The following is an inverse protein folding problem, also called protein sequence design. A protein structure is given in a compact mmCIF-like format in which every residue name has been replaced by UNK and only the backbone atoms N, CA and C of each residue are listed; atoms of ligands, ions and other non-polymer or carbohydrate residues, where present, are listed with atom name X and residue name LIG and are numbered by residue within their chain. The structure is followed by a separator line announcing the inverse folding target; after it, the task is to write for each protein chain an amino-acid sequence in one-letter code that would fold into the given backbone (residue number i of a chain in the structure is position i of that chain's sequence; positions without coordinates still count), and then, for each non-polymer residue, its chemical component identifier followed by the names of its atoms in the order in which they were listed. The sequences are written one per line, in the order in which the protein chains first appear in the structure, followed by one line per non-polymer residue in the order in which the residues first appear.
data_IF_749716175661
#
_entry.id   IF_749716175661
#
_cell.length_a   1.000
_cell.length_b   1.000
_cell.length_c   1.000
_cell.angle_alpha   90.00
_cell.angle_beta   90.00
_cell.angle_gamma   90.00
#
_symmetry.space_group_name_H-M   'P 1'
#
loop_
_entity.id
_entity.type
_entity.pdbx_description
1 polymer ?
#
# COMPACT_ATOMS: atom_id res chain seq x y z
N UNK A 1 -18.33 3.31 28.30
CA UNK A 1 -19.12 2.55 27.92
C UNK A 1 -17.81 1.38 27.50
N UNK A 2 -17.75 0.18 28.48
CA UNK A 2 -16.93 -1.00 27.71
C UNK A 2 -18.30 -1.63 27.84
N UNK A 3 -18.21 -2.42 26.66
CA UNK A 3 -19.71 -3.79 26.13
C UNK A 3 -18.98 -4.88 26.72
N UNK A 4 -19.96 -5.03 27.34
CA UNK A 4 -19.91 -7.17 28.38
C UNK A 4 -20.00 -7.57 26.55
N UNK A 5 -19.68 -8.76 27.10
CA UNK A 5 -19.03 -10.15 26.09
C UNK A 5 -20.47 -10.39 25.03
N UNK A 6 -21.50 -10.04 24.69
CA UNK A 6 -22.29 -10.52 24.04
C UNK A 6 -23.07 -9.77 23.19
N UNK A 7 -22.68 -8.53 23.07
CA UNK A 7 -23.16 -7.32 22.11
C UNK A 7 -21.67 -7.67 21.35
N UNK A 8 -22.75 -7.37 19.80
CA UNK A 8 -22.26 -7.12 18.62
C UNK A 8 -21.19 -5.76 18.62
N UNK A 9 -20.17 -5.66 18.63
CA UNK A 9 -19.38 -4.64 18.76
C UNK A 9 -19.69 -3.81 17.81
N UNK A 10 -19.82 -2.85 17.17
CA UNK A 10 -20.05 -1.84 16.13
C UNK A 10 -18.68 -1.20 15.59
N UNK A 11 -18.17 -1.86 14.15
CA UNK A 11 -16.82 -1.46 13.83
C UNK A 11 -16.78 -0.11 13.37
N UNK A 12 -16.23 0.68 13.81
CA UNK A 12 -15.66 1.95 13.59
C UNK A 12 -15.53 2.08 12.10
N UNK A 13 -14.52 1.34 11.71
CA UNK A 13 -13.77 1.61 10.28
C UNK A 13 -14.29 0.31 9.57
N UNK A 14 -14.40 0.52 8.09
CA UNK A 14 -14.73 -0.65 7.48
C UNK A 14 -13.30 -1.44 7.21
N UNK A 15 -13.55 -2.92 7.25
CA UNK A 15 -11.92 -3.65 7.12
C UNK A 15 -11.63 -3.62 6.00
N UNK A 16 -11.97 -3.03 4.88
CA UNK A 16 -11.54 -2.70 3.77
C UNK A 16 -10.48 -1.29 3.92
N UNK A 17 -10.58 -0.47 4.78
CA UNK A 17 -9.78 0.30 4.87
C UNK A 17 -8.75 0.36 5.94
N UNK A 18 -9.25 -0.46 7.23
CA UNK A 18 -8.31 -1.25 7.84
C UNK A 18 -7.35 -2.07 7.15
N UNK A 19 -7.17 -2.59 6.57
CA UNK A 19 -6.23 -3.41 5.37
C UNK A 19 -5.19 -2.82 4.58
N UNK A 20 -5.91 -1.75 4.47
CA UNK A 20 -4.71 -0.61 3.63
C UNK A 20 -3.45 -0.79 4.47
N UNK A 21 -2.10 -0.18 3.70
CA UNK A 21 -0.86 0.32 4.15
C UNK A 21 -1.29 1.55 5.11
N UNK A 22 -0.36 1.54 6.44
CA UNK A 22 -0.23 2.41 7.10
C UNK A 22 -0.08 4.27 6.32
N UNK A 23 0.36 4.38 5.36
CA UNK A 23 1.14 4.92 4.69
C UNK A 23 -0.26 5.58 3.82
N UNK A 24 -1.41 5.31 3.40
CA UNK A 24 -2.70 5.54 2.94
C UNK A 24 -4.13 5.34 3.97
N UNK A 25 -3.52 5.01 5.23
CA UNK A 25 -4.33 5.66 5.97
C UNK A 25 -4.78 3.77 6.94
N UNK A 26 -4.74 2.44 6.38
CA UNK A 26 -4.92 1.37 7.08
C UNK A 26 -4.28 0.79 8.26
N UNK A 27 -3.85 -0.10 8.62
CA UNK A 27 -3.20 -0.51 9.73
C UNK A 27 -2.55 -1.62 9.15
N UNK A 28 -2.39 -2.12 7.81
CA UNK A 28 -1.61 -2.93 7.05
C UNK A 28 -1.69 -4.07 7.28
N UNK A 29 -3.34 -4.45 8.03
CA UNK A 29 -3.58 -6.18 7.59
C UNK A 29 -3.95 -6.43 6.51
N UNK A 30 -3.23 -7.47 6.76
CA UNK A 30 -3.23 -7.97 5.02
C UNK A 30 -4.96 -8.65 4.88
N UNK A 31 -5.57 -8.33 3.92
CA UNK A 31 -6.47 -9.34 2.87
C UNK A 31 -6.15 -10.58 2.83
N UNK A 32 -6.91 -11.37 3.46
CA UNK A 32 -6.16 -12.70 3.36
C UNK A 32 -7.27 -13.19 1.65
N UNK A 33 -7.52 -12.79 1.32
CA UNK A 33 -7.78 -13.31 -0.20
C UNK A 33 -7.09 -12.71 -0.96
N UNK A 34 -5.92 -11.55 -1.51
CA UNK A 34 -5.41 -11.19 -2.11
C UNK A 34 -4.05 -11.54 -1.77
N UNK A 35 -3.80 -12.43 0.03
CA UNK A 35 -2.86 -12.68 0.39
C UNK A 35 -2.36 -13.99 -0.20
N UNK A 36 -3.46 -14.35 -0.02
CA UNK A 36 -4.28 -16.32 -0.72
C UNK A 36 -3.90 -16.40 -2.24
N UNK A 37 -4.72 -15.37 -3.22
CA UNK A 37 -4.26 -15.02 -4.41
C UNK A 37 -3.00 -15.25 -5.34
N UNK A 38 -1.73 -14.09 -3.73
CA UNK A 38 0.03 -14.18 -4.21
C UNK A 38 0.42 -15.45 -4.09
N UNK A 39 -0.27 -16.21 -3.00
CA UNK A 39 0.61 -17.12 -2.29
C UNK A 39 0.23 -18.64 -3.60
N UNK A 40 -1.40 -18.95 -4.07
CA UNK A 40 -1.67 -19.44 -4.86
C UNK A 40 -0.61 -19.33 -6.84
N UNK A 41 -0.16 -18.01 -7.01
CA UNK A 41 0.22 -17.09 -7.86
C UNK A 41 1.81 -17.79 -7.40
N UNK A 42 2.18 -17.77 -6.50
CA UNK A 42 3.87 -18.23 -5.86
C UNK A 42 3.79 -19.78 -7.17
N UNK A 43 2.88 -20.80 -6.69
CA UNK A 43 2.91 -22.17 -7.06
C UNK A 43 3.08 -22.17 -8.65
N UNK A 44 1.84 -21.15 -9.47
CA UNK A 44 2.07 -21.22 -10.75
C UNK A 44 3.34 -20.53 -11.44
N UNK A 45 4.17 -19.31 -10.67
CA UNK A 45 5.37 -19.13 -10.63
C UNK A 45 6.58 -19.93 -10.50
N UNK A 46 6.33 -20.97 -9.62
CA UNK A 46 7.25 -22.26 -9.62
C UNK A 46 6.98 -23.15 -10.25
N UNK A 47 6.04 -23.41 -11.08
CA UNK A 47 5.71 -24.25 -12.14
C UNK A 47 6.51 -23.89 -13.11
N UNK A 48 6.54 -22.84 -13.44
CA UNK A 48 7.34 -21.90 -14.53
C UNK A 48 8.95 -22.39 -14.37
N UNK A 49 9.16 -21.52 -13.53
CA UNK A 49 10.87 -22.28 -13.08
C UNK A 49 11.37 -23.65 -12.23
N UNK A 50 10.76 -24.13 -12.21
CA UNK A 50 11.18 -25.65 -11.39
C UNK A 50 11.33 -26.51 -12.73
N UNK A 51 12.33 -27.41 -12.75
CA UNK A 51 12.77 -27.94 -13.64
C UNK A 51 11.95 -29.50 -13.92
N UNK A 52 12.81 -30.17 -12.39
CA UNK A 52 12.37 -31.32 -12.45
C UNK A 52 12.15 -32.00 -11.26
N UNK A 53 11.39 -31.51 -10.92
CA UNK A 53 10.80 -31.45 -9.11
C UNK A 53 9.63 -32.66 -9.45
N UNK A 54 9.91 -33.86 -8.47
CA UNK A 54 8.00 -34.38 -8.80
C UNK A 54 7.24 -33.68 -8.21
N UNK A 55 6.66 -33.12 -7.57
CA UNK A 55 5.45 -32.06 -7.90
C UNK A 55 4.61 -31.82 -9.21
N UNK A 56 6.27 -31.18 -9.88
CA UNK A 56 5.79 -30.46 -11.15
C UNK A 56 5.24 -31.97 -12.26
N UNK A 57 6.36 -32.65 -12.10
CA UNK A 57 6.35 -34.35 -13.10
C UNK A 57 4.55 -34.90 -12.84
N UNK A 58 4.48 -34.83 -11.29
CA UNK A 58 2.79 -35.14 -11.36
C UNK A 58 1.40 -34.29 -11.56
N UNK A 59 1.88 -33.14 -11.64
CA UNK A 59 1.07 -31.93 -12.19
C UNK A 59 1.05 -32.04 -13.78
N UNK A 60 2.20 -32.50 -14.49
CA UNK A 60 2.17 -32.80 -15.48
C UNK A 60 1.84 -33.94 -16.54
N UNK A 61 2.17 -35.05 -15.47
CA UNK A 61 1.41 -36.17 -15.48
C UNK A 61 -0.39 -36.48 -15.86
N UNK A 62 -0.69 -35.56 -14.30
CA UNK A 62 -2.20 -35.37 -14.65
C UNK A 62 -3.08 -34.86 -15.65
N UNK A 63 -2.29 -33.68 -15.67
CA UNK A 63 -3.16 -32.67 -16.28
C UNK A 63 -3.01 -31.99 -18.08
N UNK A 64 -1.44 -32.84 -18.46
CA UNK A 64 -0.58 -32.17 -19.26
C UNK A 64 -0.21 -30.68 -19.37
N UNK A 65 0.86 -30.40 -20.51
CA UNK A 65 1.28 -29.12 -20.54
C UNK A 65 1.12 -28.49 -21.46
N UNK A 66 0.79 -26.87 -21.53
CA UNK A 66 0.72 -25.83 -22.47
C UNK A 66 1.77 -24.99 -22.46
N UNK A 67 1.96 -24.07 -23.53
CA UNK A 67 2.79 -22.94 -23.89
C UNK A 67 4.01 -23.52 -23.84
N UNK A 68 4.39 -24.00 -24.33
CA UNK A 68 5.87 -24.70 -24.68
C UNK A 68 6.34 -25.43 -23.44
N UNK A 69 5.46 -25.97 -22.03
CA UNK A 69 5.69 -26.60 -21.17
C UNK A 69 6.27 -25.28 -19.68
N UNK A 70 5.96 -23.72 -20.27
CA UNK A 70 5.73 -23.14 -19.05
C UNK A 70 4.26 -23.21 -18.15
N UNK A 71 3.38 -23.94 -19.10
CA UNK A 71 1.81 -24.01 -18.30
C UNK A 71 1.48 -25.34 -18.16
N UNK A 72 0.73 -25.72 -17.16
CA UNK A 72 0.20 -27.20 -16.91
C UNK A 72 -1.21 -26.71 -18.04
N UNK A 73 -1.82 -27.30 -18.30
CA UNK A 73 -3.28 -27.57 -19.42
C UNK A 73 -4.14 -27.28 -18.03
N UNK A 74 -5.65 -26.52 -18.48
CA UNK A 74 -7.01 -26.10 -17.81
C UNK A 74 -7.10 -27.99 -17.21
N UNK A 75 -8.00 -27.88 -16.14
CA UNK A 75 -8.29 -28.94 -15.59
C UNK A 75 -9.62 -29.03 -15.98
N UNK A 76 -10.06 -29.75 -16.92
CA UNK A 76 -11.57 -30.30 -17.33
C UNK A 76 -11.77 -31.69 -16.80
N UNK A 77 -12.87 -31.24 -15.29
CA UNK A 77 -12.93 -32.26 -15.24
C UNK A 77 -14.19 -31.80 -13.53
N UNK A 78 -15.56 -31.94 -13.32
CA UNK A 78 -15.98 -32.46 -12.65
C UNK A 78 -15.69 -33.17 -11.26
N UNK A 79 -14.72 -34.19 -11.19
CA UNK A 79 -14.55 -35.06 -10.38
C UNK A 79 -13.05 -33.90 -9.62
N UNK A 80 -13.02 -33.50 -8.64
CA UNK A 80 -12.40 -33.44 -7.27
C UNK A 80 -12.13 -31.77 -7.40
N UNK A 81 -12.21 -30.99 -6.26
CA UNK A 81 -12.07 -30.33 -5.68
C UNK A 81 -10.22 -30.09 -5.02
N UNK A 82 -9.34 -30.04 -6.62
CA UNK A 82 -8.23 -30.22 -6.35
C UNK A 82 -7.46 -29.07 -5.87
N UNK A 83 -6.55 -28.85 -4.89
CA UNK A 83 -5.57 -27.74 -4.72
C UNK A 83 -5.16 -27.05 -6.14
N UNK A 84 -4.64 -28.02 -7.15
CA UNK A 84 -4.24 -27.69 -8.01
C UNK A 84 -5.20 -26.61 -9.07
N UNK A 85 -6.39 -27.05 -8.70
CA UNK A 85 -7.37 -26.13 -9.48
C UNK A 85 -7.48 -25.37 -9.29
N UNK A 86 -7.70 -24.64 -8.25
CA UNK A 86 -7.30 -23.45 -6.89
C UNK A 86 -6.36 -22.61 -7.58
N UNK A 87 -4.98 -23.24 -7.58
CA UNK A 87 -3.63 -22.11 -8.24
C UNK A 87 -3.78 -22.31 -9.77
N UNK A 88 -4.47 -23.03 -10.32
CA UNK A 88 -4.84 -22.45 -11.26
C UNK A 88 -5.73 -21.68 -11.95
N UNK A 89 -6.73 -21.51 -11.12
CA UNK A 89 -7.43 -19.83 -10.92
C UNK A 89 -7.08 -18.92 -11.34
N UNK A 90 -5.58 -19.18 -10.92
CA UNK A 90 -4.78 -17.79 -10.38
C UNK A 90 -3.62 -17.81 -11.52
N UNK A 91 -3.61 -18.93 -12.65
CA UNK A 91 -2.53 -18.58 -13.25
C UNK A 91 -2.65 -17.46 -14.14
N UNK A 92 -3.84 -16.96 -14.72
CA UNK A 92 -3.78 -15.44 -15.78
C UNK A 92 -3.00 -14.22 -15.64
N UNK A 93 -3.52 -13.73 -13.82
CA UNK A 93 -2.91 -12.70 -13.65
C UNK A 93 -1.44 -12.89 -13.33
N UNK A 94 -1.19 -13.99 -12.92
CA UNK A 94 0.57 -14.39 -12.55
C UNK A 94 1.40 -13.81 -13.43
N UNK A 95 0.63 -14.95 -15.19
CA UNK A 95 1.38 -15.14 -16.15
C UNK A 95 1.75 -13.35 -16.73
N UNK A 96 0.57 -12.38 -16.85
CA UNK A 96 0.65 -11.20 -17.37
C UNK A 96 1.55 -10.28 -16.70
N UNK A 97 1.84 -10.58 -15.74
CA UNK A 97 3.02 -10.32 -14.37
C UNK A 97 4.29 -10.84 -14.88
N UNK A 98 4.30 -11.99 -15.59
CA UNK A 98 5.75 -12.79 -16.15
C UNK A 98 6.18 -11.91 -17.52
N UNK A 99 7.81 -12.03 -17.46
CA UNK A 99 8.32 -12.05 -18.97
C UNK A 99 9.29 -13.06 -18.52
N UNK A 100 9.87 -13.10 -20.02
CA UNK A 100 10.94 -14.32 -20.19
C UNK A 100 12.03 -13.27 -20.38
N UNK A 101 12.93 -14.51 -20.56
CA UNK A 101 14.73 -14.13 -20.38
C UNK A 101 15.12 -15.54 -21.59
N UNK A 102 15.59 -15.20 -22.80
CA UNK A 102 16.06 -16.05 -24.09
C UNK A 102 17.55 -16.04 -23.37
N UNK A 103 17.05 -17.80 -23.23
CA UNK A 103 18.73 -18.44 -23.27
C UNK A 103 18.44 -19.18 -24.74
N UNK A 104 18.09 -20.68 -24.80
CA UNK A 104 18.28 -21.56 -26.21
C UNK A 104 16.73 -20.80 -27.11
N UNK A 105 15.86 -20.22 -26.73
CA UNK A 105 14.98 -19.75 -26.89
C UNK A 105 14.00 -20.75 -27.82
N UNK A 106 14.20 -21.89 -27.20
CA UNK A 106 13.38 -23.27 -27.95
C UNK A 106 11.91 -23.62 -26.65
N UNK A 107 11.83 -22.28 -26.41
CA UNK A 107 10.44 -22.56 -24.82
C UNK A 107 9.79 -21.18 -25.14
N UNK A 108 10.57 -20.34 -25.90
CA UNK A 108 9.73 -18.95 -26.23
C UNK A 108 9.39 -18.56 -27.42
N UNK A 109 8.37 -18.10 -27.92
CA UNK A 109 7.48 -17.69 -28.71
C UNK A 109 7.92 -16.59 -29.25
N UNK A 110 8.57 -16.35 -30.25
CA UNK A 110 9.31 -15.11 -30.66
C UNK A 110 8.42 -13.92 -31.15
N UNK A 111 6.89 -14.11 -31.53
CA UNK A 111 6.14 -12.67 -31.70
C UNK A 111 4.97 -12.58 -30.69
N UNK A 112 4.77 -13.85 -29.85
CA UNK A 112 3.56 -13.52 -28.85
C UNK A 112 4.00 -13.40 -27.19
N UNK A 113 5.05 -13.77 -27.07
CA UNK A 113 6.21 -14.46 -25.72
C UNK A 113 6.42 -12.45 -25.44
N UNK A 114 6.14 -12.35 -24.48
CA UNK A 114 7.05 -10.73 -23.55
C UNK A 114 8.63 -11.66 -23.35
N UNK A 115 9.75 -10.53 -24.37
CA UNK A 115 10.80 -11.54 -23.92
C UNK A 115 11.47 -10.04 -24.42
N UNK A 116 11.11 -9.29 -24.94
CA UNK A 116 11.76 -8.31 -25.52
C UNK A 116 10.97 -6.75 -24.96
N UNK A 117 12.06 -6.19 -24.85
CA UNK A 117 11.19 -4.52 -24.34
C UNK A 117 9.90 -4.54 -23.37
N UNK A 118 9.63 -5.75 -22.91
CA UNK A 118 8.59 -5.69 -21.67
C UNK A 118 7.00 -5.82 -22.31
N UNK A 119 7.18 -5.57 -23.85
CA UNK A 119 5.81 -5.92 -24.87
C UNK A 119 6.17 -6.99 -25.50
N UNK A 120 5.13 -7.62 -26.45
CA UNK A 120 5.29 -8.75 -27.67
C UNK A 120 5.42 -7.86 -28.67
N UNK A 121 6.33 -8.48 -29.57
CA UNK A 121 6.71 -8.10 -30.48
C UNK A 121 5.61 -8.27 -31.32
N UNK A 122 4.44 -8.80 -31.41
CA UNK A 122 3.39 -9.01 -31.92
C UNK A 122 2.10 -7.42 -31.79
N UNK A 123 2.40 -7.17 -30.56
CA UNK A 123 1.70 -5.60 -30.25
C UNK A 123 2.64 -4.31 -30.60
N UNK A 124 4.09 -4.78 -30.21
CA UNK A 124 4.84 -3.21 -31.10
C UNK A 124 4.52 -3.24 -32.37
N UNK A 125 4.62 -4.31 -33.43
CA UNK A 125 4.85 -4.58 -34.87
C UNK A 125 3.79 -5.17 -35.64
N UNK A 126 2.60 -5.01 -34.87
CA UNK A 126 1.29 -5.72 -35.74
C UNK A 126 1.23 -5.83 -37.02
N UNK A 127 1.98 -4.72 -37.88
CA UNK A 127 2.02 -4.81 -39.17
C UNK A 127 2.50 -6.50 -39.71
N UNK A 128 4.13 -5.94 -39.08
CA UNK A 128 5.05 -7.10 -39.38
C UNK A 128 4.64 -8.31 -39.00
N UNK A 129 3.47 -8.51 -37.95
CA UNK A 129 3.15 -10.00 -37.63
C UNK A 129 2.46 -10.68 -38.45
N UNK A 130 1.14 -9.17 -39.21
CA UNK A 130 0.53 -9.96 -39.95
C UNK A 130 0.97 -10.47 -40.93
N UNK A 131 2.07 -10.40 -41.53
CA UNK A 131 2.89 -10.59 -43.14
C UNK A 131 4.31 -11.47 -42.14
N UNK A 132 3.82 -11.87 -41.38
CA UNK A 132 5.20 -13.05 -41.23
C UNK A 132 4.75 -14.49 -41.21
N UNK A 133 5.71 -15.25 -42.00
CA UNK A 133 5.15 -16.55 -42.41
C UNK A 133 5.23 -17.53 -41.06
N UNK A 134 5.85 -17.11 -40.31
CA UNK A 134 5.58 -18.10 -39.07
C UNK A 134 5.48 -17.23 -37.33
N UNK A 135 4.26 -16.76 -37.56
CA UNK A 135 3.34 -16.11 -36.10
C UNK A 135 3.56 -16.88 -35.30
N UNK A 136 3.98 -18.68 -35.01
CA UNK A 136 4.36 -18.99 -33.94
C UNK A 136 5.24 -20.06 -33.69
N UNK A 137 6.29 -19.60 -34.32
CA UNK A 137 7.39 -19.82 -34.53
C UNK A 137 8.59 -19.89 -32.81
N UNK A 138 9.99 -20.35 -32.55
CA UNK A 138 10.06 -19.89 -31.41
C UNK A 138 11.41 -18.96 -31.88
N UNK A 139 11.92 -18.65 -29.93
CA UNK A 139 13.25 -17.38 -30.87
C UNK A 139 14.16 -18.42 -31.34
N UNK A 140 14.43 -19.61 -31.11
CA UNK A 140 15.00 -20.36 -31.58
C UNK A 140 15.61 -20.77 -33.35
N UNK A 141 14.22 -21.20 -33.43
CA UNK A 141 13.53 -21.22 -35.00
C UNK A 141 13.82 -20.11 -35.59
N UNK A 142 13.70 -18.92 -35.18
CA UNK A 142 14.01 -17.46 -36.03
C UNK A 142 15.47 -16.81 -35.99
N UNK A 143 16.36 -18.28 -35.09
CA UNK A 143 17.86 -17.09 -34.83
C UNK A 143 18.31 -18.68 -35.60
N UNK A 144 19.32 -18.15 -37.33
CA UNK A 144 20.33 -18.89 -37.93
C UNK A 144 21.76 -18.27 -37.04
N UNK A 145 22.21 -19.35 -36.90
CA UNK A 145 23.90 -19.51 -36.60
C UNK A 145 24.58 -19.65 -37.75
N UNK A 146 23.77 -20.03 -38.88
CA UNK A 146 25.42 -20.19 -39.71
C UNK A 146 25.48 -18.47 -40.45
N UNK A 147 24.74 -17.62 -40.13
CA UNK A 147 24.96 -16.50 -40.76
C UNK A 147 26.56 -15.80 -39.94
N UNK A 148 27.51 -16.18 -40.00
CA UNK A 148 28.80 -15.33 -38.99
C UNK A 148 28.67 -15.26 -37.83
N UNK A 149 28.55 -14.19 -36.96
CA UNK A 149 27.49 -13.76 -35.65
C UNK A 149 26.67 -14.60 -35.21
N UNK A 150 25.50 -15.13 -36.42
CA UNK A 150 24.22 -15.51 -36.19
C UNK A 150 23.59 -14.06 -36.50
N UNK A 151 22.22 -14.59 -37.11
CA UNK A 151 21.60 -13.53 -37.39
C UNK A 151 19.99 -13.89 -37.40
N UNK A 152 18.74 -12.90 -37.43
CA UNK A 152 17.45 -13.46 -37.40
C UNK A 152 17.01 -13.22 -39.09
N UNK A 153 16.40 -15.30 -39.15
CA UNK A 153 15.62 -15.44 -40.12
C UNK A 153 14.31 -14.91 -39.98
N UNK A 154 13.79 -13.97 -40.19
CA UNK A 154 12.07 -13.27 -40.01
C UNK A 154 12.17 -13.62 -42.24
N UNK A 155 11.49 -14.74 -41.82
CA UNK A 155 10.13 -14.75 -43.22
C UNK A 155 8.99 -14.15 -43.47
N UNK A 156 8.89 -13.35 -44.11
CA UNK A 156 7.48 -12.56 -44.42
C UNK A 156 6.98 -13.39 -45.84
N UNK A 157 5.77 -13.16 -46.14
CA UNK A 157 4.77 -13.67 -47.17
C UNK A 157 5.01 -13.07 -48.50
N UNK A 158 5.53 -12.06 -48.39
CA UNK A 158 5.22 -10.95 -49.84
C UNK A 158 6.97 -10.19 -49.24
N UNK A 159 7.13 -9.60 -50.37
CA UNK A 159 8.84 -8.60 -50.46
C UNK A 159 7.96 -7.24 -49.81
N UNK A 160 9.05 -6.35 -49.11
CA UNK A 160 8.48 -5.13 -48.22
C UNK A 160 8.61 -4.21 -49.71
N UNK A 161 7.19 -3.18 -49.33
CA UNK A 161 7.45 -1.80 -49.72
C UNK A 161 8.32 -0.95 -49.05
N UNK A 162 8.83 0.54 -49.69
CA UNK A 162 9.64 1.28 -49.28
C UNK A 162 9.61 1.91 -47.84
N UNK A 163 8.10 1.89 -47.76
CA UNK A 163 7.88 2.45 -46.36
C UNK A 163 7.72 1.78 -45.08
N UNK A 164 8.03 -0.21 -45.21
CA UNK A 164 7.47 -1.06 -44.65
C UNK A 164 8.99 -1.87 -44.40
N UNK A 165 10.11 -1.14 -44.74
CA UNK A 165 11.68 -1.37 -44.93
C UNK A 165 12.05 -0.82 -43.41
N UNK A 166 11.20 0.53 -43.66
CA UNK A 166 11.51 1.24 -42.03
C UNK A 166 11.31 0.80 -40.51
N UNK A 167 10.08 -0.01 -40.76
CA UNK A 167 9.53 -0.94 -39.72
C UNK A 167 10.45 -1.68 -39.30
N UNK A 168 10.74 -2.81 -40.62
CA UNK A 168 12.07 -3.71 -40.31
C UNK A 168 13.24 -3.44 -39.77
N UNK A 169 13.73 -2.38 -40.08
CA UNK A 169 15.00 -1.71 -39.37
C UNK A 169 14.99 -1.31 -38.28
N UNK A 170 13.39 -1.08 -37.55
CA UNK A 170 13.59 -0.96 -36.34
C UNK A 170 12.81 -2.10 -35.44
N UNK A 171 12.66 -3.06 -35.87
CA UNK A 171 12.84 -4.32 -35.11
C UNK A 171 14.01 -4.67 -35.13
N UNK A 172 14.95 -4.67 -35.97
CA UNK A 172 16.51 -5.41 -36.26
C UNK A 172 16.81 -4.40 -35.29
N UNK A 173 16.93 -3.43 -35.01
CA UNK A 173 17.38 -2.40 -33.94
C UNK A 173 17.55 -3.00 -32.68
N UNK A 174 15.78 -3.15 -32.37
CA UNK A 174 15.46 -3.51 -30.77
C UNK A 174 16.13 -5.04 -30.80
N UNK A 175 16.10 -5.65 -31.87
CA UNK A 175 16.15 -7.41 -31.88
C UNK A 175 18.04 -7.60 -31.30
N UNK A 176 19.02 -6.45 -32.05
CA UNK A 176 20.36 -5.94 -32.15
C UNK A 176 20.97 -6.83 -30.76
N UNK A 177 20.53 -6.36 -29.72
CA UNK A 177 20.91 -7.19 -28.66
C UNK A 177 20.51 -8.21 -27.53
N UNK A 178 20.01 -8.82 -28.47
CA UNK A 178 19.33 -10.09 -28.51
C UNK A 178 20.03 -11.43 -28.82
N UNK A 179 20.57 -12.30 -28.71
CA UNK A 179 21.11 -13.77 -29.15
C UNK A 179 20.72 -14.93 -27.95
N UNK A 180 20.29 -15.92 -28.88
CA UNK A 180 20.16 -17.26 -28.41
C UNK A 180 21.85 -17.70 -27.56
N UNK A 181 21.26 -17.88 -26.52
CA UNK A 181 22.61 -19.21 -25.59
C UNK A 181 22.28 -20.23 -25.30
N UNK A 182 23.52 -21.04 -24.77
CA UNK A 182 23.54 -22.61 -24.39
C UNK A 182 22.79 -22.75 -23.07
N UNK A 183 22.21 -21.76 -22.21
CA UNK A 183 21.64 -21.97 -21.41
C UNK A 183 19.85 -21.99 -21.49
N UNK A 184 19.26 -22.28 -20.46
CA UNK A 184 17.98 -22.63 -20.77
C UNK A 184 17.25 -21.74 -20.70
N UNK A 185 15.92 -21.36 -21.18
CA UNK A 185 14.73 -20.40 -21.57
C UNK A 185 14.35 -19.85 -19.68
N UNK A 186 14.46 -18.88 -19.22
CA UNK A 186 13.86 -18.71 -18.20
C UNK A 186 12.69 -17.58 -18.09
N UNK A 187 12.14 -17.54 -17.05
CA UNK A 187 10.88 -16.61 -16.84
C UNK A 187 11.89 -15.28 -15.37
N UNK A 188 11.23 -14.40 -16.01
CA UNK A 188 11.25 -12.64 -15.30
C UNK A 188 9.77 -12.75 -14.06
N UNK A 189 10.38 -11.71 -13.34
CA UNK A 189 8.75 -11.51 -12.76
C UNK A 189 8.76 -9.72 -12.97
N UNK A 190 7.93 -9.49 -13.47
CA UNK A 190 8.02 -7.96 -13.28
C UNK A 190 7.70 -6.84 -12.52
N UNK A 191 7.02 -7.04 -11.36
CA UNK A 191 6.93 -6.42 -10.30
C UNK A 191 7.25 -6.95 -9.45
N UNK A 192 8.92 -5.96 -9.60
CA UNK A 192 9.70 -6.14 -8.59
C UNK A 192 10.77 -5.24 -8.85
N UNK A 193 11.89 -5.54 -8.11
CA UNK A 193 13.30 -5.01 -8.44
C UNK A 193 14.56 -6.30 -8.78
N UNK A 194 13.86 -7.17 -8.68
CA UNK A 194 15.09 -8.18 -9.00
C UNK A 194 14.61 -9.59 -10.28
N UNK A 195 13.65 -8.87 -10.93
CA UNK A 195 12.70 -10.18 -11.54
C UNK A 195 12.77 -11.40 -10.81
N UNK A 196 12.49 -11.62 -9.27
CA UNK A 196 11.84 -12.80 -8.95
C UNK A 196 10.83 -12.40 -8.29
N UNK A 197 9.74 -13.39 -8.43
CA UNK A 197 8.44 -13.55 -7.43
C UNK A 197 8.83 -13.32 -6.25
N UNK A 198 8.71 -12.63 -5.33
CA UNK A 198 8.17 -12.60 -4.07
C UNK A 198 6.76 -11.87 -3.31
N UNK A 199 5.75 -12.83 -3.04
CA UNK A 199 4.88 -12.49 -2.60
C UNK A 199 4.43 -11.28 -1.99
N UNK A 200 5.00 -10.49 -1.19
CA UNK A 200 5.04 -9.31 -0.73
C UNK A 200 5.28 -8.04 -1.77
N UNK A 201 5.72 -8.12 -3.03
CA UNK A 201 5.37 -7.28 -4.11
C UNK A 201 4.17 -7.73 -4.94
N UNK A 202 3.93 -8.93 -5.66
CA UNK A 202 2.66 -9.73 -5.87
C UNK A 202 1.19 -9.51 -5.03
N UNK A 203 1.49 -8.99 -3.53
CA UNK A 203 0.16 -8.97 -3.18
C UNK A 203 -0.14 -7.47 -3.52
N UNK A 204 1.11 -6.24 -3.16
CA UNK A 204 1.22 -4.78 -3.48
C UNK A 204 0.20 -4.81 -4.89
N UNK A 205 0.67 -5.65 -5.90
CA UNK A 205 0.03 -5.50 -6.95
C UNK A 205 -1.32 -5.84 -7.44
N UNK A 206 -1.76 -6.60 -6.37
CA UNK A 206 -3.33 -7.02 -6.56
C UNK A 206 -4.37 -6.27 -5.49
N UNK A 207 -3.70 -5.55 -4.74
CA UNK A 207 -3.96 -4.41 -4.07
C UNK A 207 -4.20 -3.00 -4.49
N UNK A 208 -4.41 -2.85 -5.67
CA UNK A 208 -3.61 -1.86 -6.18
C UNK A 208 -4.49 -0.77 -5.06
N UNK A 209 -3.69 0.37 -4.82
CA UNK A 209 -3.78 0.90 -3.42
C UNK A 209 -4.30 2.59 -3.77
N UNK A 210 -5.43 2.57 -3.83
CA UNK A 210 -6.24 4.51 -3.80
C UNK A 210 -5.17 4.89 -3.82
N UNK A 211 -4.63 6.14 -4.14
CA UNK A 211 -4.10 7.23 -3.95
C UNK A 211 -4.37 8.51 -3.06
N UNK A 212 -4.55 7.93 -1.55
CA UNK A 212 -5.21 9.17 -0.76
C UNK A 212 -4.23 9.52 -0.25
N UNK A 213 -3.96 10.45 -0.40
CA UNK A 213 -3.10 11.31 0.76
C UNK A 213 -3.51 10.99 2.14
N UNK A 214 -2.95 10.29 2.83
CA UNK A 214 -3.26 10.08 4.48
C UNK A 214 -1.76 10.27 4.92
N UNK A 215 -2.18 11.63 5.91
CA UNK A 215 -0.98 12.08 7.00
C UNK A 215 -0.28 10.43 8.39
N UNK A 216 0.18 9.61 7.55
CA UNK A 216 0.60 8.53 8.53
C UNK A 216 1.67 9.06 8.95
N UNK A 217 2.09 9.71 8.93
CA UNK A 217 3.73 10.08 9.43
C UNK A 217 3.42 10.89 10.88
N UNK A 218 2.56 11.64 11.14
CA UNK A 218 2.08 12.54 11.68
C UNK A 218 1.24 11.96 12.78
N UNK A 219 0.61 10.35 12.70
CA UNK A 219 0.00 9.60 13.41
C UNK A 219 0.89 8.54 14.58
N UNK A 220 1.86 8.20 13.27
CA UNK A 220 2.70 7.09 13.57
C UNK A 220 3.48 7.59 14.12
N UNK A 221 3.79 8.13 15.55
CA UNK A 221 5.45 8.84 16.06
C UNK A 221 5.54 7.84 17.06
N UNK A 222 7.29 7.49 17.26
CA UNK A 222 7.47 6.68 18.44
C UNK A 222 7.50 7.47 19.64
N UNK A 223 7.35 8.80 19.48
CA UNK A 223 6.90 9.40 21.00
C UNK A 223 6.02 9.88 21.49
N UNK A 224 4.70 8.67 20.88
CA UNK A 224 3.28 8.83 21.73
C UNK A 224 2.68 7.52 21.87
N UNK A 225 2.20 6.81 22.74
CA UNK A 225 1.67 5.77 23.38
C UNK A 225 0.61 5.20 22.10
N UNK A 226 0.77 3.64 21.81
CA UNK A 226 -0.23 3.03 20.43
C UNK A 226 -1.38 3.54 20.62
N UNK A 227 -1.71 3.85 21.87
CA UNK A 227 -3.56 3.95 22.06
C UNK A 227 -4.12 5.23 21.60
N UNK A 228 -3.11 5.66 21.74
CA UNK A 228 -3.46 7.79 21.42
C UNK A 228 -3.01 7.91 19.74
N UNK A 229 -2.37 6.77 19.07
CA UNK A 229 -1.63 7.10 17.89
C UNK A 229 -2.80 6.31 17.56
N UNK A 230 -3.59 5.50 17.69
CA UNK A 230 -4.96 4.59 16.94
C UNK A 230 -6.15 5.33 17.28
N UNK A 231 -6.37 6.13 18.70
CA UNK A 231 -7.13 7.22 18.69
C UNK A 231 -7.02 8.39 17.83
N UNK A 232 -5.64 8.52 17.19
CA UNK A 232 -5.59 10.13 16.32
C UNK A 232 -5.93 9.54 14.84
N UNK A 233 -5.42 8.01 14.69
CA UNK A 233 -5.85 7.09 13.42
C UNK A 233 -7.34 7.37 13.07
N UNK A 234 -8.08 7.24 14.51
CA UNK A 234 -9.54 7.28 14.12
C UNK A 234 -9.87 8.28 13.61
N UNK A 235 -9.34 9.28 14.42
CA UNK A 235 -10.14 10.96 14.28
C UNK A 235 -10.24 11.07 13.07
N UNK A 236 -8.77 10.91 12.45
CA UNK A 236 -8.49 11.31 10.98
C UNK A 236 -9.42 10.75 10.14
N UNK A 237 -9.89 9.36 10.54
CA UNK A 237 -11.05 9.09 9.60
C UNK A 237 -12.01 9.59 9.75
N UNK A 238 -12.37 10.69 10.95
CA UNK A 238 -14.20 10.71 11.43
C UNK A 238 -14.42 9.83 12.19
N UNK A 239 -14.16 8.75 12.62
CA UNK A 239 -14.71 7.65 13.21
C UNK A 239 -14.95 7.24 14.65
N UNK A 240 -13.81 8.29 15.22
CA UNK A 240 -14.45 8.75 16.94
C UNK A 240 -15.71 8.68 17.35
N UNK A 241 -16.01 8.07 18.20
CA UNK A 241 -17.39 7.96 19.00
C UNK A 241 -18.19 9.36 19.75
N UNK A 242 -17.93 10.73 18.70
CA UNK A 242 -18.72 11.70 19.09
C UNK A 242 -20.22 11.94 18.88
N UNK A 243 -20.89 12.59 19.13
CA UNK A 243 -22.26 12.54 19.18
C UNK A 243 -23.27 12.51 18.02
N UNK A 244 -22.21 13.25 17.00
CA UNK A 244 -23.20 13.30 15.43
C UNK A 244 -23.11 11.94 14.54
N UNK A 245 -21.86 10.93 15.50
CA UNK A 245 -21.53 10.00 14.54
C UNK A 245 -22.34 9.26 15.32
N UNK A 246 -22.93 8.90 16.66
CA UNK A 246 -23.91 8.22 17.04
C UNK A 246 -24.90 8.20 16.76
N UNK A 247 -25.46 9.31 16.73
CA UNK A 247 -26.47 9.86 15.68
C UNK A 247 -26.74 9.48 14.58
N UNK A 248 -25.64 9.16 13.40
CA UNK A 248 -25.89 8.25 12.17
C UNK A 248 -25.97 7.22 12.34
N UNK A 249 -25.94 6.75 13.26
CA UNK A 249 -26.16 5.29 13.94
C UNK A 249 -28.00 4.58 14.48
N UNK A 250 -28.27 5.67 14.02
CA UNK A 250 -29.48 5.39 15.22
C UNK A 250 -29.62 5.40 16.52
N UNK A 251 -28.94 6.57 17.20
CA UNK A 251 -28.71 6.84 18.67
C UNK A 251 -29.63 8.21 18.61
N UNK A 252 -30.90 8.39 19.69
CA UNK A 252 -31.63 9.48 19.97
C UNK A 252 -30.98 10.06 20.91
N UNK A 253 -29.69 10.75 21.10
CA UNK A 253 -29.45 11.99 21.72
C UNK A 253 -29.08 13.37 21.25
N UNK A 254 -29.43 14.32 22.54
CA UNK A 254 -29.33 15.54 22.12
C UNK A 254 -27.48 15.71 21.88
N UNK A 255 -27.83 16.62 20.47
CA UNK A 255 -26.00 16.44 20.09
C UNK A 255 -25.55 18.26 20.62
N UNK A 256 -24.81 18.16 21.54
CA UNK A 256 -24.41 19.35 21.85
C UNK A 256 -22.57 18.78 22.71
N UNK A 257 -21.82 19.93 22.49
CA UNK A 257 -20.85 19.27 22.74
C UNK A 257 -20.32 19.38 23.91
N UNK A 258 -19.80 18.95 25.00
CA UNK A 258 -19.83 18.62 26.29
C UNK A 258 -18.56 18.97 26.65
N UNK A 259 -17.81 20.24 26.36
CA UNK A 259 -16.83 20.77 26.32
C UNK A 259 -17.38 22.57 26.46
N UNK A 260 -17.81 22.66 25.74
CA UNK A 260 -18.20 24.58 25.45
C UNK A 260 -19.55 24.18 25.42
N UNK A 261 -20.42 23.46 25.31
CA UNK A 261 -21.94 23.42 25.51
C UNK A 261 -22.47 24.36 24.66
N UNK A 262 -21.54 25.22 23.56
CA UNK A 262 -22.32 26.02 22.35
C UNK A 262 -23.08 25.83 21.19
N UNK A 263 -21.95 24.53 20.60
CA UNK A 263 -21.98 23.92 18.95
C UNK A 263 -22.43 22.20 19.06
N UNK A 264 -22.58 21.58 18.17
CA UNK A 264 -22.94 20.38 17.59
C UNK A 264 -21.27 19.55 17.98
N UNK A 265 -21.51 18.26 18.78
CA UNK A 265 -20.11 17.57 18.81
C UNK A 265 -20.24 17.13 17.55
N UNK A 266 -19.24 17.53 16.92
CA UNK A 266 -17.85 16.60 15.75
C UNK A 266 -16.87 16.72 15.98
N UNK A 267 -16.21 15.11 15.31
CA UNK A 267 -14.61 15.09 15.51
C UNK A 267 -14.21 16.57 15.50
N UNK A 268 -14.22 17.55 14.28
CA UNK A 268 -13.49 18.65 13.88
C UNK A 268 -13.91 19.89 15.26
N UNK A 269 -15.16 20.08 15.43
CA UNK A 269 -15.42 21.07 16.65
C UNK A 269 -14.65 20.52 17.83
N UNK A 270 -14.65 19.38 17.98
CA UNK A 270 -13.89 18.52 19.59
C UNK A 270 -12.82 18.57 19.55
N UNK A 271 -12.33 18.63 18.14
CA UNK A 271 -10.46 18.69 18.04
C UNK A 271 -9.90 19.92 17.97
N UNK A 272 -10.47 20.53 17.72
CA UNK A 272 -10.15 21.76 17.03
C UNK A 272 -10.50 23.10 17.19
N UNK A 273 -11.86 23.08 16.46
CA UNK A 273 -13.06 24.05 16.66
C UNK A 273 -13.43 24.91 18.09
N UNK A 274 -13.60 24.12 19.18
CA UNK A 274 -13.69 24.11 20.28
C UNK A 274 -13.32 25.18 20.83
N UNK A 275 -13.69 25.98 21.15
CA UNK A 275 -13.13 27.16 22.38
C UNK A 275 -12.42 26.83 23.64
N UNK A 276 -13.00 25.75 24.30
CA UNK A 276 -12.28 24.88 25.38
C UNK A 276 -10.54 24.49 24.72
N UNK A 277 -10.66 23.63 23.72
CA UNK A 277 -9.72 22.95 23.18
C UNK A 277 -9.29 24.09 22.21
N UNK A 278 -9.47 25.68 22.20
CA UNK A 278 -8.62 26.50 21.04
C UNK A 278 -7.46 27.01 22.43
N UNK A 279 -8.24 27.25 23.58
CA UNK A 279 -6.97 27.38 24.77
C UNK A 279 -6.03 26.52 24.69
N UNK A 280 -6.13 25.13 24.62
CA UNK A 280 -4.83 24.02 24.28
C UNK A 280 -3.57 24.11 23.53
N UNK A 281 -4.48 24.50 22.29
CA UNK A 281 -3.53 24.90 21.13
C UNK A 281 -3.04 26.30 21.31
N UNK A 282 -3.59 27.63 21.82
CA UNK A 282 -2.72 28.74 22.32
C UNK A 282 -1.64 28.59 22.99
N UNK A 283 -1.44 27.45 24.12
CA UNK A 283 -0.79 27.73 24.95
C UNK A 283 0.45 27.15 24.13
N UNK A 284 0.74 26.26 23.16
CA UNK A 284 1.42 25.72 22.32
C UNK A 284 1.96 26.22 21.24
N UNK A 285 1.19 27.31 20.84
CA UNK A 285 1.21 28.20 20.09
C UNK A 285 2.27 29.59 20.26
N UNK A 286 1.32 30.13 21.13
CA UNK A 286 2.45 31.33 22.28
C UNK A 286 4.05 30.73 22.72
N UNK A 287 3.60 29.46 23.46
CA UNK A 287 5.20 29.22 23.49
C UNK A 287 6.12 28.93 22.77
N UNK A 288 5.42 28.47 20.94
CA UNK A 288 6.76 28.17 20.58
C UNK A 288 6.36 29.45 19.43
N UNK A 289 5.63 30.51 19.68
CA UNK A 289 5.96 32.01 18.36
C UNK A 289 5.18 31.88 17.54
N UNK A 290 4.26 30.64 16.95
CA UNK A 290 3.89 29.92 16.09
C UNK A 290 2.30 30.36 16.09
N UNK A 291 2.01 31.13 14.54
CA UNK A 291 1.47 32.23 14.10
C UNK A 291 0.36 31.09 13.49
N UNK A 292 -1.05 30.70 13.41
CA UNK A 292 -1.78 29.16 12.96
C UNK A 292 -3.09 29.79 12.60
N UNK A 293 -3.27 29.20 11.26
CA UNK A 293 -5.07 29.18 10.90
C UNK A 293 -4.92 27.92 10.67
N UNK A 294 -5.94 27.57 11.94
CA UNK A 294 -6.47 26.59 11.67
C UNK A 294 -7.48 25.87 10.57
N UNK A 295 -7.32 24.86 9.74
CA UNK A 295 -8.27 24.41 8.86
C UNK A 295 -9.26 23.49 9.26
N UNK A 296 -10.21 22.77 8.34
CA UNK A 296 -11.31 22.62 8.94
C UNK A 296 -11.55 21.26 9.24
N UNK A 297 -10.64 20.28 8.73
CA UNK A 297 -10.27 19.16 9.14
C UNK A 297 -9.18 18.49 10.18
N UNK A 298 -9.38 17.45 10.91
CA UNK A 298 -8.26 16.99 11.63
C UNK A 298 -7.13 16.61 11.17
N UNK A 299 -7.71 16.01 9.40
CA UNK A 299 -6.71 15.66 8.71
C UNK A 299 -5.90 16.74 7.98
N UNK A 300 -6.53 17.66 7.83
CA UNK A 300 -5.67 18.49 7.14
C UNK A 300 -4.68 19.93 7.90
N UNK A 301 -5.30 19.02 9.87
CA UNK A 301 -4.60 20.19 10.85
C UNK A 301 -2.80 18.88 10.90
N UNK A 302 -3.25 17.54 10.81
CA UNK A 302 -2.17 16.78 10.88
C UNK A 302 -1.21 16.70 9.75
N UNK A 303 -1.90 17.25 8.78
CA UNK A 303 -1.06 17.05 7.04
C UNK A 303 0.05 18.54 7.16
N UNK A 304 -0.61 19.28 7.65
CA UNK A 304 -0.07 20.65 7.91
C UNK A 304 0.87 21.01 8.83
N UNK A 305 0.78 20.69 9.89
CA UNK A 305 1.59 20.04 11.34
C UNK A 305 3.16 19.75 11.01
N UNK A 306 3.28 19.22 10.07
CA UNK A 306 4.12 18.37 9.12
C UNK A 306 5.38 19.73 8.90
N UNK A 307 5.26 20.61 8.49
CA UNK A 307 5.80 21.86 8.15
C UNK A 307 7.23 22.46 9.09
N UNK A 308 8.01 22.93 8.83
CA UNK A 308 9.57 23.65 9.17
C UNK A 308 9.51 24.21 10.43
N UNK A 309 8.23 24.48 11.16
CA UNK A 309 8.18 25.24 12.22
C UNK A 309 9.14 25.49 13.43
N UNK A 310 9.67 23.93 13.55
CA UNK A 310 10.89 23.99 14.65
C UNK A 310 11.82 23.27 14.66
N UNK A 311 13.08 23.82 15.02
CA UNK A 311 14.62 23.04 14.66
C UNK A 311 14.40 21.44 14.89
N UNK A 312 15.68 20.88 14.29
CA UNK A 312 15.82 19.73 14.37
C UNK A 312 15.75 19.09 15.67
N UNK A 313 15.82 19.55 16.61
CA UNK A 313 15.87 19.12 18.09
C UNK A 313 14.37 19.03 18.59
N UNK A 314 13.89 19.93 18.44
CA UNK A 314 12.01 19.63 19.14
C UNK A 314 10.91 19.30 18.18
N UNK A 315 11.69 18.90 16.61
CA UNK A 315 10.70 17.80 15.67
C UNK A 315 10.11 17.14 16.29
N UNK A 316 10.92 15.99 16.87
CA UNK A 316 9.58 14.75 17.86
C UNK A 316 8.77 15.34 18.71
N UNK A 317 8.93 16.32 19.31
CA UNK A 317 8.09 16.49 20.71
C UNK A 317 6.88 17.45 19.98
N UNK A 318 7.24 18.04 18.66
CA UNK A 318 6.10 19.37 17.73
C UNK A 318 5.03 18.06 17.40
N UNK A 319 5.68 17.02 16.62
CA UNK A 319 5.03 15.99 15.93
C UNK A 319 4.09 15.41 17.01
N UNK A 320 4.46 15.06 18.04
CA UNK A 320 3.72 14.57 19.45
C UNK A 320 2.25 15.62 19.85
N UNK A 321 2.55 16.96 19.56
CA UNK A 321 1.57 17.73 20.04
C UNK A 321 -0.02 17.65 19.87
N UNK A 322 -0.16 17.42 18.52
CA UNK A 322 -2.11 17.02 18.29
C UNK A 322 -2.36 15.94 18.55
N UNK A 323 -1.36 15.09 19.10
CA UNK A 323 -1.78 13.77 19.33
C UNK A 323 -2.37 13.63 20.81
N UNK A 324 -1.30 14.38 21.76
CA UNK A 324 -1.18 14.95 22.84
C UNK A 324 -2.68 15.44 23.39
N UNK A 325 -2.76 16.55 22.79
CA UNK A 325 -4.02 17.44 22.62
C UNK A 325 -5.44 16.69 22.43
N UNK A 326 -5.69 15.67 20.93
CA UNK A 326 -6.27 15.02 20.95
C UNK A 326 -7.09 13.83 22.07
N UNK A 327 -6.28 13.77 22.55
CA UNK A 327 -6.29 12.28 23.77
C UNK A 327 -6.55 13.10 24.91
N UNK A 328 -5.90 14.11 25.38
CA UNK A 328 -6.26 14.74 26.74
C UNK A 328 -7.60 15.68 26.48
N UNK A 329 -8.10 15.95 25.42
CA UNK A 329 -9.29 16.87 25.01
C UNK A 329 -10.65 15.42 24.90
N UNK A 330 -10.01 13.94 24.73
CA UNK A 330 -10.86 13.13 24.40
C UNK A 330 -11.13 12.53 26.04
N UNK A 331 -10.39 12.18 26.55
CA UNK A 331 -9.96 11.75 28.28
C UNK A 331 -11.45 12.29 28.70
N UNK A 332 -11.10 14.26 28.72
CA UNK A 332 -12.13 15.12 29.53
C UNK A 332 -13.24 14.72 29.07
N UNK A 333 -13.37 15.03 27.49
CA UNK A 333 -14.71 14.78 27.60
C UNK A 333 -15.73 13.53 27.34
N UNK A 334 -14.75 12.89 27.94
CA UNK A 334 -15.57 10.95 28.33
C UNK A 334 -15.75 11.15 29.69
N UNK A 335 -14.60 11.71 30.70
CA UNK A 335 -15.62 12.08 31.86
C UNK A 335 -16.28 12.51 32.20
N UNK A 336 -16.89 13.97 31.43
CA UNK A 336 -17.76 14.36 31.38
C UNK A 336 -19.11 13.63 30.99
N UNK A 337 -19.15 12.83 30.22
CA UNK A 337 -19.99 12.49 29.11
C UNK A 337 -20.47 11.17 30.16
N UNK A 338 -19.69 10.21 30.60
CA UNK A 338 -19.88 9.29 31.48
C UNK A 338 -20.26 9.47 33.14
N UNK A 339 -19.33 10.56 33.41
CA UNK A 339 -18.94 10.59 35.08
C UNK A 339 -19.56 11.91 35.54
N UNK A 340 -20.27 12.83 34.69
CA UNK A 340 -21.05 14.51 34.81
C UNK A 340 -19.76 14.85 35.48
N UNK A 341 -20.48 16.02 36.19
CA UNK A 341 -19.78 17.34 36.83
C UNK A 341 -19.26 18.08 35.88
N UNK A 342 -18.44 19.66 35.92
CA UNK A 342 -18.18 20.06 35.44
C UNK A 342 -16.71 20.19 34.74
N UNK A 343 -16.95 21.12 33.86
CA UNK A 343 -15.02 21.22 32.76
C UNK A 343 -14.61 22.33 33.68
N UNK A 344 -13.33 21.93 34.57
CA UNK A 344 -12.30 22.46 35.47
C UNK A 344 -10.93 22.84 34.13
N UNK A 345 -11.05 24.15 33.44
CA UNK A 345 -10.19 24.30 32.48
C UNK A 345 -8.51 24.16 33.19
N UNK A 346 -8.57 24.28 34.40
CA UNK A 346 -6.87 24.55 34.88
C UNK A 346 -6.43 22.75 35.16
N UNK A 347 -7.43 22.06 35.78
CA UNK A 347 -6.83 20.91 35.60
C UNK A 347 -6.68 20.12 34.02
N UNK A 348 -7.76 20.66 32.77
CA UNK A 348 -7.25 20.43 31.96
C UNK A 348 -5.80 20.63 31.24
N UNK A 349 -5.73 21.37 31.49
CA UNK A 349 -4.14 22.58 31.13
C UNK A 349 -3.29 21.78 31.73
N UNK A 350 -3.06 21.56 32.77
CA UNK A 350 -2.60 21.13 33.53
C UNK A 350 -2.50 19.33 33.34
N UNK A 351 -3.42 18.72 32.43
CA UNK A 351 -3.38 17.55 32.36
C UNK A 351 -2.56 17.03 31.16
N UNK A 352 -2.87 17.89 30.15
CA UNK A 352 -2.28 18.12 28.80
C UNK A 352 -0.65 18.73 28.89
N UNK A 353 -0.35 19.46 29.68
CA UNK A 353 1.51 20.26 29.96
C UNK A 353 1.96 18.81 30.86
N UNK A 354 1.49 18.20 31.91
CA UNK A 354 2.01 16.83 32.53
C UNK A 354 2.18 15.67 31.17
N UNK A 355 0.95 15.30 30.83
CA UNK A 355 1.24 14.24 29.29
C UNK A 355 2.58 14.75 28.41
N UNK A 356 2.57 15.53 28.07
CA UNK A 356 3.19 16.01 26.89
C UNK A 356 4.80 16.16 27.38
N UNK A 357 5.04 16.32 28.64
CA UNK A 357 6.35 16.36 29.52
C UNK A 357 6.49 14.89 29.51
N UNK A 358 5.70 14.51 30.44
CA UNK A 358 6.08 13.30 30.62
C UNK A 358 6.44 12.02 29.12
N UNK A 359 5.63 12.35 27.73
CA UNK A 359 6.21 12.06 27.13
C UNK A 359 7.39 12.36 26.26
N UNK A 360 8.19 13.41 26.52
CA UNK A 360 9.37 14.23 26.12
C UNK A 360 9.91 13.59 27.34
N UNK A 361 9.97 12.57 28.35
CA UNK A 361 10.95 12.24 29.37
C UNK A 361 10.54 11.26 28.79
N UNK A 362 10.39 10.24 28.75
CA UNK A 362 10.52 9.10 28.26
C UNK A 362 10.88 8.23 27.24
N UNK A 363 10.64 9.27 25.57
CA UNK A 363 10.87 8.59 24.19
C UNK A 363 11.96 9.58 23.64
N UNK A 364 12.48 10.75 24.47
CA UNK A 364 13.09 11.85 24.12
C UNK A 364 14.55 12.15 24.77
N UNK A 365 14.79 11.03 25.69
CA UNK A 365 16.21 11.28 26.42
C UNK A 365 16.12 12.09 27.21
N UNK A 366 15.00 13.10 27.84
CA UNK A 366 15.20 14.35 28.54
C UNK A 366 14.48 14.03 29.34
N UNK A 367 15.16 12.66 30.34
CA UNK A 367 14.91 12.46 31.74
C UNK A 367 14.91 13.62 33.02
N UNK A 368 15.95 14.06 32.55
CA UNK A 368 16.56 15.53 33.45
C UNK A 368 15.71 16.45 33.77
N UNK A 369 14.42 16.55 32.45
CA UNK A 369 14.35 18.62 32.44
C UNK A 369 13.18 18.33 33.69
N UNK A 370 13.26 19.54 34.61
CA UNK A 370 11.89 20.03 35.17
C UNK A 370 11.38 19.86 34.30
N UNK A 371 10.05 20.38 35.02
CA UNK A 371 8.26 20.77 33.94
C UNK A 371 8.64 22.06 33.05
N UNK A 372 9.46 22.95 33.85
CA UNK A 372 9.64 24.61 34.27
C UNK A 372 10.66 24.69 33.24
N UNK A 373 11.56 24.02 33.10
CA UNK A 373 12.74 23.87 32.11
C UNK A 373 11.78 22.70 30.55
N UNK A 374 11.56 22.49 30.63
CA UNK A 374 10.81 21.59 29.48
C UNK A 374 9.73 22.47 28.75
N UNK A 375 9.03 23.58 29.71
CA UNK A 375 8.28 24.65 28.91
C UNK A 375 9.42 25.83 28.28
N UNK A 376 9.98 25.87 29.30
CA UNK A 376 11.19 27.19 28.52
C UNK A 376 11.87 26.78 27.25
N UNK A 377 12.47 25.06 26.99
CA UNK A 377 13.12 24.42 26.57
C UNK A 377 12.31 24.70 24.96
N UNK A 378 10.93 24.50 25.25
CA UNK A 378 9.76 24.46 24.10
C UNK A 378 9.84 26.19 23.78
N UNK A 379 9.78 27.02 24.11
CA UNK A 379 9.59 28.41 24.34
C UNK A 379 11.13 29.47 23.89
N UNK A 380 11.81 28.35 23.57
CA UNK A 380 12.81 28.90 23.27
C UNK A 380 13.64 28.70 21.54
N UNK A 381 12.43 28.82 21.03
CA UNK A 381 12.26 28.32 19.65
C UNK A 381 13.30 29.06 18.83
#
# INVERSE_FOLDING_TARGET
MGGGSEEKKAHLIKWEAICEDKSKGGLGLRKLVFLNKALLGKWVWRFAIDRDDLWKQVIVAKYGQEGLGWRAKKAYGTIGVGVWKEIWKESDWCWDNMGFIVGKGNKINFWTDVWCEDTRLAQSFPHLYAMASHRNATVEEMWDQNFGQGGWNLRFLRDFNDWEMEMIGKLLHVLRDFKPSMEEDSVRWKGGRNGKFRVKEAYRLVTRPNDIGFPARCIWVDSVPTKVAFYAWEATWGRVLTLDRLQKRGWQLPNCCFLCGCEEETVNHLLIHCIVVRVLWDIVLGLSGVQWVFPETVKEVLTSWRGPFVGKKRKKIWKSIPLCIFWTVWKERNRLAFRGGELNIQKLKNSFVCSLWSWARLYIGKERMSLIGFLEWLASI
#
